data_IF_367473123949
#
_entry.id   IF_367473123949
#
_cell.length_a   1.000
_cell.length_b   1.000
_cell.length_c   1.000
_cell.angle_alpha   90.00
_cell.angle_beta   90.00
_cell.angle_gamma   90.00
#
_symmetry.space_group_name_H-M   'P 1'
#
loop_
_entity.id
_entity.type
_entity.pdbx_description
1 polymer ?
#
# COMPACT_ATOMS: atom_id res chain seq x y z
N UNK A 1 1.02 -10.33 0.27
CA UNK A 1 1.27 -10.68 1.64
C UNK A 1 0.45 -10.45 2.65
N UNK A 2 -0.17 -11.27 3.71
CA UNK A 2 -0.93 -11.13 4.34
C UNK A 2 -1.01 -12.30 5.65
N UNK A 3 -0.87 -11.55 7.00
CA UNK A 3 -0.64 -12.24 8.08
C UNK A 3 -1.83 -13.09 8.84
N UNK A 4 -3.35 -12.66 8.29
CA UNK A 4 -4.44 -12.93 9.17
C UNK A 4 -4.36 -14.20 7.80
N UNK A 5 -3.77 -15.45 8.51
CA UNK A 5 -4.33 -16.54 7.51
C UNK A 5 -6.10 -16.91 7.10
N UNK A 6 -7.14 -16.60 7.99
CA UNK A 6 -8.61 -16.52 7.10
C UNK A 6 -8.55 -15.40 5.86
N UNK A 7 -7.69 -14.38 6.06
CA UNK A 7 -8.03 -13.69 4.60
C UNK A 7 -7.23 -14.26 3.49
N UNK A 8 -5.99 -15.00 3.84
CA UNK A 8 -5.38 -15.80 3.05
C UNK A 8 -6.50 -17.05 2.39
N UNK A 9 -6.79 -17.22 2.56
CA UNK A 9 -7.73 -18.70 2.90
C UNK A 9 -8.74 -17.76 1.83
N UNK A 10 -9.62 -17.28 2.21
CA UNK A 10 -10.41 -16.21 1.34
C UNK A 10 -10.16 -16.24 0.23
N UNK A 11 -8.82 -15.50 0.02
CA UNK A 11 -7.98 -14.70 -1.47
C UNK A 11 -7.86 -16.59 -1.96
N UNK A 12 -7.56 -17.44 -1.70
CA UNK A 12 -7.60 -18.71 -2.25
C UNK A 12 -8.32 -19.03 -2.38
N UNK A 13 -9.45 -19.22 -2.22
CA UNK A 13 -10.80 -19.85 -2.43
C UNK A 13 -11.26 -19.11 -3.42
N UNK A 14 -11.44 -17.72 -3.31
CA UNK A 14 -11.91 -17.03 -4.86
C UNK A 14 -11.09 -16.91 -6.08
N UNK A 15 -9.65 -17.07 -5.67
CA UNK A 15 -8.68 -17.37 -7.09
C UNK A 15 -8.37 -18.50 -7.89
N UNK A 16 -9.26 -19.11 -6.84
CA UNK A 16 -9.45 -20.66 -7.50
C UNK A 16 -10.89 -21.11 -7.95
N UNK A 17 -11.91 -20.45 -7.20
CA UNK A 17 -12.96 -20.21 -7.99
C UNK A 17 -12.94 -19.31 -9.42
N UNK A 18 -12.12 -18.75 -9.35
CA UNK A 18 -11.94 -17.64 -10.39
C UNK A 18 -10.82 -17.82 -11.69
N UNK A 19 -10.55 -19.26 -11.46
CA UNK A 19 -9.67 -20.03 -12.23
C UNK A 19 -8.24 -18.97 -12.25
N UNK A 20 -7.52 -18.42 -11.49
CA UNK A 20 -6.65 -17.36 -11.62
C UNK A 20 -5.36 -18.37 -11.56
N UNK A 21 -4.49 -18.24 -12.10
CA UNK A 21 -3.22 -18.97 -12.57
C UNK A 21 -1.89 -18.37 -12.49
N UNK A 22 -1.66 -16.62 -12.39
CA UNK A 22 -1.02 -16.02 -12.19
C UNK A 22 -0.91 -15.51 -10.31
N UNK A 23 -1.43 -15.59 -9.45
CA UNK A 23 -1.45 -15.22 -7.91
C UNK A 23 -0.41 -16.14 -7.56
N UNK A 24 0.16 -15.93 -7.05
CA UNK A 24 0.99 -16.29 -5.80
C UNK A 24 0.71 -15.74 -3.93
N UNK A 25 0.65 -16.30 -2.89
CA UNK A 25 0.27 -15.88 -2.02
C UNK A 25 1.19 -16.00 -0.52
N UNK A 26 1.45 -15.56 0.56
CA UNK A 26 2.09 -16.17 1.47
C UNK A 26 1.89 -15.12 2.86
N UNK A 27 1.81 -16.16 3.36
CA UNK A 27 0.93 -15.52 4.59
C UNK A 27 2.69 -16.00 5.86
N UNK A 28 2.99 -14.60 5.95
CA UNK A 28 4.72 -14.05 6.86
C UNK A 28 4.34 -12.68 6.94
N UNK A 29 5.42 -11.77 7.62
CA UNK A 29 5.68 -10.68 8.06
C UNK A 29 6.03 -10.38 6.62
N UNK A 30 5.17 -8.98 5.94
CA UNK A 30 5.62 -8.10 4.97
C UNK A 30 7.22 -7.63 4.66
N UNK A 31 7.46 -7.47 5.92
CA UNK A 31 9.49 -6.24 5.89
C UNK A 31 9.79 -7.85 6.08
N UNK A 32 9.51 -9.03 6.87
CA UNK A 32 10.83 -10.00 6.35
C UNK A 32 11.13 -10.69 5.33
N UNK A 33 9.73 -10.81 4.64
CA UNK A 33 9.67 -10.94 3.19
C UNK A 33 10.23 -10.00 2.30
N UNK A 34 9.98 -9.14 2.12
CA UNK A 34 10.92 -7.88 1.24
C UNK A 34 12.15 -7.68 1.63
N UNK A 35 12.93 -8.02 2.74
CA UNK A 35 14.38 -8.11 3.18
C UNK A 35 14.77 -9.52 2.52
N UNK A 36 13.75 -10.68 2.63
CA UNK A 36 14.78 -12.03 2.59
C UNK A 36 14.47 -12.52 1.37
N UNK A 37 13.33 -12.42 0.83
CA UNK A 37 12.78 -12.71 -0.36
C UNK A 37 12.50 -12.28 -2.09
N UNK A 38 12.52 -11.18 -1.41
CA UNK A 38 12.48 -10.14 -2.70
C UNK A 38 13.42 -9.32 -3.20
N UNK A 39 13.84 -9.91 -4.65
CA UNK A 39 15.19 -9.05 -5.04
C UNK A 39 14.83 -7.68 -5.44
N UNK A 40 16.01 -6.64 -5.08
CA UNK A 40 15.89 -5.74 -5.40
C UNK A 40 15.71 -5.40 -6.77
N UNK A 41 14.84 -3.89 -7.55
CA UNK A 41 14.67 -3.86 -8.80
C UNK A 41 13.78 -4.75 -9.46
N UNK A 42 13.00 -5.56 -8.69
CA UNK A 42 12.64 -6.83 -9.58
C UNK A 42 10.86 -6.30 -9.66
N UNK A 43 10.29 -5.48 -9.21
CA UNK A 43 8.63 -5.41 -8.77
C UNK A 43 8.34 -3.95 -9.43
N UNK A 44 7.13 -4.25 -10.18
CA UNK A 44 6.80 -3.01 -11.21
C UNK A 44 5.63 -2.59 -10.31
N UNK A 45 4.92 -2.82 -9.31
CA UNK A 45 4.44 -1.91 -8.89
C UNK A 45 4.01 -2.96 -7.30
N UNK A 46 4.24 -2.01 -6.09
CA UNK A 46 3.62 -2.49 -4.59
C UNK A 46 2.45 -1.65 -4.27
N UNK A 47 1.29 -2.05 -3.57
CA UNK A 47 0.20 -2.28 -3.15
C UNK A 47 -0.01 -2.34 -1.49
N UNK A 48 -0.32 -1.40 -0.85
CA UNK A 48 -0.59 -1.01 0.49
C UNK A 48 -1.96 -0.24 0.54
N UNK A 49 -3.20 -1.22 0.59
CA UNK A 49 -4.27 -0.27 1.21
C UNK A 49 -4.66 -0.90 2.46
N UNK A 50 -5.41 -0.10 2.96
CA UNK A 50 -6.13 -0.16 4.48
C UNK A 50 -5.17 -0.35 5.39
N UNK A 51 -4.02 -0.21 5.52
CA UNK A 51 -3.10 -0.35 6.52
C UNK A 51 -3.45 -0.28 8.06
N UNK A 52 -3.25 -0.54 8.74
CA UNK A 52 -3.98 -0.28 10.02
C UNK A 52 -3.42 0.98 10.57
N UNK A 53 -5.02 1.48 10.81
CA UNK A 53 -4.35 3.12 10.82
C UNK A 53 -3.89 3.64 12.29
N UNK A 54 -4.29 2.72 13.24
CA UNK A 54 -3.41 3.29 14.37
C UNK A 54 -4.15 4.38 15.38
N UNK A 55 -5.40 4.72 15.27
CA UNK A 55 -5.95 5.89 15.69
C UNK A 55 -5.59 6.63 16.35
N UNK A 56 -5.21 6.22 17.75
CA UNK A 56 -4.62 6.61 19.06
C UNK A 56 -3.52 7.56 18.83
N UNK A 57 -3.30 8.49 19.10
CA UNK A 57 -1.74 9.16 19.00
C UNK A 57 -0.29 8.28 19.62
N UNK A 58 -0.54 7.49 20.96
CA UNK A 58 0.51 6.68 21.67
C UNK A 58 0.46 5.25 20.50
N UNK A 59 -0.45 5.27 19.66
CA UNK A 59 0.21 3.87 18.83
C UNK A 59 0.50 4.62 17.00
N UNK A 60 0.73 5.56 16.99
CA UNK A 60 1.15 6.49 15.54
C UNK A 60 2.76 5.58 15.11
N UNK A 61 3.61 5.12 16.29
CA UNK A 61 4.52 4.35 15.82
C UNK A 61 4.90 2.86 15.43
N UNK A 62 3.86 2.35 15.22
CA UNK A 62 3.09 1.07 14.40
C UNK A 62 2.78 0.99 13.57
N UNK A 63 2.29 2.08 12.74
CA UNK A 63 1.61 2.76 11.29
C UNK A 63 3.02 2.01 10.54
N UNK A 64 2.73 1.29 9.66
CA UNK A 64 3.68 0.38 9.04
C UNK A 64 4.43 1.59 7.47
N UNK A 65 3.73 2.75 7.71
CA UNK A 65 4.60 3.34 6.44
C UNK A 65 4.88 4.18 7.24
N UNK A 66 6.25 4.39 7.50
CA UNK A 66 7.65 5.00 7.53
C UNK A 66 8.96 4.97 6.90
N UNK A 67 9.71 6.26 7.13
CA UNK A 67 10.72 6.14 6.09
C UNK A 67 11.52 4.87 5.67
N UNK A 68 11.82 4.47 6.93
CA UNK A 68 12.73 3.28 6.47
C UNK A 68 11.97 1.99 5.98
N UNK A 69 10.24 1.92 6.30
CA UNK A 69 9.77 0.92 4.91
C UNK A 69 9.85 1.50 3.65
N UNK A 70 9.43 2.72 3.46
CA UNK A 70 9.05 3.17 2.68
C UNK A 70 10.43 3.50 1.36
N UNK A 71 11.43 3.45 2.28
CA UNK A 71 13.04 3.02 1.60
C UNK A 71 13.11 1.38 0.76
N UNK A 72 12.63 0.48 1.88
CA UNK A 72 12.50 -0.78 1.84
C UNK A 72 12.09 -1.31 0.55
N UNK A 73 10.79 -0.56 0.24
CA UNK A 73 10.05 -0.32 -0.58
C UNK A 73 10.42 -0.04 -2.50
N UNK A 74 10.74 1.08 -1.65
CA UNK A 74 11.78 1.79 -3.26
C UNK A 74 12.95 0.69 -3.50
N UNK A 75 13.94 0.40 -2.57
CA UNK A 75 14.77 -0.55 -3.58
C UNK A 75 13.95 -1.82 -4.09
N UNK A 76 12.85 -2.15 -3.61
CA UNK A 76 12.83 -3.53 -4.70
C UNK A 76 11.74 -3.05 -5.76
N UNK A 77 11.54 -1.93 -6.03
CA UNK A 77 10.59 -1.23 -7.47
C UNK A 77 11.35 -0.81 -8.57
N UNK A 78 11.30 -1.76 -9.64
CA UNK A 78 12.33 -0.90 -10.73
C UNK A 78 12.14 0.68 -10.84
N UNK A 79 13.44 0.99 -11.47
CA UNK A 79 13.01 2.60 -11.95
C UNK A 79 11.66 2.90 -12.75
N UNK A 80 10.64 3.59 -12.51
CA UNK A 80 9.44 3.92 -13.17
C UNK A 80 8.44 2.93 -12.47
N UNK A 81 8.95 2.18 -11.54
CA UNK A 81 7.56 1.37 -10.74
C UNK A 81 6.91 2.20 -9.93
N UNK A 82 6.16 1.99 -9.59
CA UNK A 82 5.05 2.33 -8.57
C UNK A 82 4.84 1.84 -6.89
N UNK A 83 4.87 3.02 -5.91
CA UNK A 83 4.56 2.63 -4.94
C UNK A 83 2.90 3.15 -4.68
N UNK A 84 1.79 1.99 -4.34
CA UNK A 84 0.70 2.83 -4.39
C UNK A 84 -0.12 2.11 -3.06
N UNK A 85 -0.30 3.52 -2.08
CA UNK A 85 -0.97 3.04 -0.76
C UNK A 85 -2.34 3.92 -1.03
N UNK A 86 -3.16 3.38 -0.41
CA UNK A 86 -4.23 3.72 0.17
C UNK A 86 -5.06 3.13 1.82
N UNK A 87 -5.61 4.84 1.96
CA UNK A 87 -6.43 4.72 3.55
C UNK A 87 -7.35 4.99 3.73
N UNK A 88 -8.61 5.04 4.38
CA UNK A 88 -9.59 5.64 4.50
C UNK A 88 -9.89 6.66 6.09
N UNK A 89 -8.51 7.12 6.54
CA UNK A 89 -8.35 7.85 8.04
C UNK A 89 -6.84 9.09 7.38
N UNK A 90 -8.00 10.28 6.96
CA UNK A 90 -7.42 11.65 6.71
C UNK A 90 -5.80 11.58 7.54
N UNK A 91 -5.93 11.25 8.72
CA UNK A 91 -4.55 11.76 9.49
C UNK A 91 -3.20 10.41 9.32
N UNK A 92 -3.79 9.46 8.58
CA UNK A 92 -3.08 8.43 8.16
C UNK A 92 -2.28 9.02 6.71
N UNK A 93 -3.34 9.56 5.77
CA UNK A 93 -3.23 9.92 4.79
C UNK A 93 -2.11 10.94 4.38
N UNK A 94 -2.02 11.92 5.51
CA UNK A 94 -1.32 13.05 5.64
C UNK A 94 -0.12 12.73 6.76
N UNK A 95 -0.01 11.79 7.05
CA UNK A 95 1.33 11.14 7.48
C UNK A 95 1.87 10.38 6.54
N UNK A 96 1.05 9.83 5.60
CA UNK A 96 1.72 8.70 4.50
C UNK A 96 2.23 9.91 3.46
N UNK A 97 1.70 11.03 3.11
CA UNK A 97 2.12 12.37 2.48
C UNK A 97 3.40 12.78 2.81
N UNK A 98 3.39 13.32 4.11
CA UNK A 98 4.90 13.68 5.04
C UNK A 98 5.83 12.53 4.71
N UNK A 99 5.43 11.19 5.27
CA UNK A 99 6.64 10.09 4.40
C UNK A 99 6.91 10.39 3.13
N UNK A 100 6.65 10.02 2.56
CA UNK A 100 7.01 10.06 0.98
C UNK A 100 7.38 11.15 0.28
N UNK A 101 7.23 12.64 0.79
CA UNK A 101 7.42 13.36 0.42
C UNK A 101 8.83 14.16 0.60
N UNK A 102 9.43 13.26 1.88
CA UNK A 102 10.81 13.87 2.33
C UNK A 102 11.73 12.85 2.00
N UNK A 103 11.81 11.69 0.98
CA UNK A 103 12.51 10.83 0.60
C UNK A 103 12.92 11.00 -0.93
N UNK A 104 13.80 10.88 -1.45
CA UNK A 104 14.67 11.41 -2.53
C UNK A 104 13.86 9.96 -3.24
N UNK A 105 14.45 10.01 -4.73
CA UNK A 105 13.99 9.04 -5.64
C UNK A 105 12.63 8.29 -5.41
N UNK A 106 11.91 9.30 -4.99
CA UNK A 106 10.35 9.00 -4.72
C UNK A 106 9.32 10.19 -6.06
N UNK A 107 8.85 9.95 -6.98
CA UNK A 107 8.35 11.23 -7.57
C UNK A 107 6.60 10.92 -7.00
N UNK A 108 5.89 12.30 -6.63
CA UNK A 108 4.49 12.12 -6.45
C UNK A 108 3.81 12.48 -7.80
N UNK A 109 2.94 11.57 -7.94
CA UNK A 109 1.68 11.49 -9.48
C UNK A 109 0.77 12.74 -9.50
N UNK A 110 0.71 12.98 -8.00
CA UNK A 110 -0.70 13.89 -7.77
C UNK A 110 -0.12 15.23 -8.93
N UNK A 111 -1.08 15.86 -9.33
CA UNK A 111 -1.13 16.48 -10.12
C UNK A 111 -0.73 18.30 -8.88
N UNK A 112 -1.54 17.76 -7.98
CA UNK A 112 -1.81 18.59 -6.97
C UNK A 112 -0.59 18.37 -5.45
N UNK A 113 0.20 17.74 -6.01
CA UNK A 113 1.81 17.38 -5.04
C UNK A 113 0.99 16.86 -3.93
N UNK A 114 -0.26 16.78 -3.06
CA UNK A 114 -1.43 15.35 -2.43
C UNK A 114 -1.54 13.96 -2.50
N UNK A 115 -2.86 13.80 -3.16
CA UNK A 115 -3.18 12.61 -3.43
C UNK A 115 -3.58 12.57 -5.14
N UNK A 116 -3.69 11.17 -5.55
CA UNK A 116 -4.04 10.68 -7.12
C UNK A 116 -6.03 10.38 -6.86
N UNK A 117 -6.24 11.05 -7.78
CA UNK A 117 -7.68 9.88 -7.82
C UNK A 117 -7.43 8.48 -7.93
N UNK A 118 -8.77 7.83 -7.49
CA UNK A 118 -8.83 6.23 -7.30
C UNK A 118 -8.41 5.62 -9.09
N UNK A 119 -7.42 4.92 -9.31
CA UNK A 119 -7.11 4.32 -10.45
C UNK A 119 -7.67 3.10 -10.64
N UNK A 120 -8.24 2.39 -11.76
CA UNK A 120 -9.41 1.67 -11.86
C UNK A 120 -8.19 0.20 -11.46
N UNK A 121 -7.34 0.21 -11.66
CA UNK A 121 -5.91 -0.66 -10.76
C UNK A 121 -6.46 -1.23 -9.12
N UNK A 122 -7.53 0.04 -8.71
CA UNK A 122 -8.14 -0.47 -7.13
C UNK A 122 -9.51 -0.74 -7.11
N UNK A 123 -9.90 -1.78 -7.02
CA UNK A 123 -11.74 -1.99 -6.67
C UNK A 123 -12.06 -0.91 -5.84
N UNK A 124 -13.33 -0.63 -6.11
CA UNK A 124 -14.01 -0.27 -4.78
C UNK A 124 -14.35 -0.70 -4.15
N UNK A 125 -13.80 -0.75 -3.13
CA UNK A 125 -13.88 -1.89 -1.91
C UNK A 125 -15.09 -1.70 -0.89
N UNK A 126 -15.44 -2.36 0.09
CA UNK A 126 -16.53 -2.23 1.28
C UNK A 126 -16.08 -1.43 1.90
N UNK A 127 -14.55 -0.66 1.93
CA UNK A 127 -14.25 0.02 3.22
C UNK A 127 -14.43 1.73 2.43
N UNK A 128 -14.69 1.93 1.23
CA UNK A 128 -14.90 3.06 0.23
C UNK A 128 -16.71 3.38 0.76
N UNK A 129 -17.33 2.28 1.03
CA UNK A 129 -18.74 2.33 0.68
C UNK A 129 -19.20 2.52 1.86
N UNK A 130 -18.15 2.12 3.12
CA UNK A 130 -18.39 2.88 4.45
C UNK A 130 -18.13 4.28 4.27
N UNK A 131 -16.90 4.30 4.17
CA UNK A 131 -15.91 6.28 4.69
C UNK A 131 -17.03 6.97 3.48
N UNK A 132 -17.54 6.96 2.01
CA UNK A 132 -18.52 7.74 2.21
C UNK A 132 -19.67 7.63 2.02
N UNK A 133 -20.64 7.10 3.18
CA UNK A 133 -21.67 6.82 4.08
C UNK A 133 -21.51 7.17 5.90
N UNK A 134 -19.90 7.50 5.75
CA UNK A 134 -19.58 8.28 7.30
C UNK A 134 -19.35 9.65 6.95
N UNK A 135 -19.25 10.08 5.69
CA UNK A 135 -18.42 11.02 5.12
C UNK A 135 -17.06 11.46 5.25
N UNK A 136 -16.14 10.24 5.48
CA UNK A 136 -14.76 10.34 5.33
C UNK A 136 -14.42 9.38 3.77
N UNK A 137 -13.13 10.72 3.19
CA UNK A 137 -13.21 10.05 1.84
C UNK A 137 -12.45 8.82 1.56
N UNK A 138 -11.38 8.54 1.06
CA UNK A 138 -10.33 7.80 0.75
C UNK A 138 -9.41 8.11 -0.11
N UNK A 139 -7.93 7.97 0.63
CA UNK A 139 -6.84 8.99 0.05
C UNK A 139 -5.79 7.90 -0.73
N UNK A 140 -6.10 7.93 -1.72
CA UNK A 140 -5.09 7.31 -2.60
C UNK A 140 -3.85 8.20 -2.90
N UNK A 141 -2.45 7.33 -2.67
CA UNK A 141 -1.25 8.08 -3.09
C UNK A 141 -0.21 7.13 -3.57
N UNK A 142 0.03 7.43 -4.99
CA UNK A 142 0.88 6.84 -5.91
C UNK A 142 2.10 7.43 -6.00
N UNK A 143 3.47 7.11 -5.87
CA UNK A 143 4.95 7.45 -6.22
C UNK A 143 5.34 6.72 -6.99
N UNK A 144 6.30 7.39 -8.13
CA UNK A 144 6.69 6.65 -8.90
C UNK A 144 8.20 6.51 -8.03
N UNK A 145 8.63 5.46 -8.68
CA UNK A 145 10.38 5.40 -8.09
C UNK A 145 11.56 5.87 -9.30
N UNK A 146 12.22 7.08 -8.93
CA UNK A 146 12.78 7.82 -9.99
C UNK A 146 14.44 7.84 -9.45
N UNK A 147 15.49 8.05 -10.48
CA UNK A 147 17.07 8.45 -10.25
C UNK A 147 16.86 9.24 -8.91
#
# INVERSE_FOLDING_TARGET
>A
IEVHSPGVGACLATAHEEGVENLRVMCHDAVEVLHKMIPDNSLNMVQLFFPDPWHKARHNKRRIVQAPFAELVKSKLKLGGVFHMATDWEPYAEHMLEVMSSLDGYKNQSESNDYVPRPDSRPVTKFEQRGHRLGHGVWDLMFERVK
#
